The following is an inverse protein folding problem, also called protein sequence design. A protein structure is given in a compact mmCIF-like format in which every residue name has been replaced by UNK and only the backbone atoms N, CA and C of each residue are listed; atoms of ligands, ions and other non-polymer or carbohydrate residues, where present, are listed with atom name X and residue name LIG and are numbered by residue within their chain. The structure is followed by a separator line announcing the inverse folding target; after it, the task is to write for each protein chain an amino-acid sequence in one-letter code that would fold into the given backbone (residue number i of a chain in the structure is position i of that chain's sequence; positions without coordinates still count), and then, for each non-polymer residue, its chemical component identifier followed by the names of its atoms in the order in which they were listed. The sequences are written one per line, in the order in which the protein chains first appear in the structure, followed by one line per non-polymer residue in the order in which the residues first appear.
data_IF_965385096155
#
_entry.id   IF_965385096155
#
_cell.length_a   1.000
_cell.length_b   1.000
_cell.length_c   1.000
_cell.angle_alpha   90.00
_cell.angle_beta   90.00
_cell.angle_gamma   90.00
#
_symmetry.space_group_name_H-M   'P 1'
#
loop_
_entity.id
_entity.type
_entity.pdbx_description
1 polymer ?
#
# COMPACT_ATOMS: atom_id res chain seq x y z
N UNK A 1 1.82 30.16 20.27
CA UNK A 1 1.10 29.92 18.57
C UNK A 1 1.66 28.33 17.89
N UNK A 2 1.30 27.18 18.37
CA UNK A 2 2.02 25.75 17.94
C UNK A 2 1.77 25.89 16.42
N UNK A 3 2.71 26.33 15.56
CA UNK A 3 2.75 26.09 14.16
C UNK A 3 1.91 24.00 14.19
N UNK A 4 1.02 23.98 13.40
CA UNK A 4 0.30 22.95 13.08
C UNK A 4 0.96 22.32 12.32
N UNK A 5 1.51 21.60 12.25
CA UNK A 5 2.74 21.17 11.71
C UNK A 5 2.23 20.21 10.45
N UNK A 6 1.17 20.23 10.19
CA UNK A 6 0.19 19.86 8.64
C UNK A 6 -1.54 19.84 9.10
N UNK A 7 -2.28 20.89 8.39
CA UNK A 7 -3.81 20.51 8.73
C UNK A 7 -4.21 19.55 7.96
N UNK A 8 -5.36 19.21 8.66
CA UNK A 8 -6.22 18.04 8.52
C UNK A 8 -6.43 18.21 6.59
N UNK A 9 -6.69 18.83 6.09
CA UNK A 9 -6.35 19.73 4.50
C UNK A 9 -5.15 19.35 3.60
N UNK A 10 -4.08 19.76 4.48
CA UNK A 10 -3.19 19.60 3.99
C UNK A 10 -2.45 18.29 3.98
N UNK A 11 -2.91 17.63 5.29
CA UNK A 11 -2.50 15.72 5.23
C UNK A 11 -3.74 15.26 3.69
N UNK A 12 -4.87 15.73 4.22
CA UNK A 12 -5.73 15.06 2.65
C UNK A 12 -5.07 14.85 1.42
N UNK A 13 -4.88 16.38 1.04
CA UNK A 13 -3.97 16.72 0.02
C UNK A 13 -3.03 15.91 -0.01
N UNK A 14 -1.73 15.88 0.25
CA UNK A 14 -1.07 14.45 0.57
C UNK A 14 -1.25 13.56 0.31
N UNK A 15 -2.08 12.60 1.07
CA UNK A 15 -2.72 11.35 0.60
C UNK A 15 -3.25 11.23 -0.95
N UNK A 16 -3.96 12.55 -1.15
CA UNK A 16 -4.32 12.57 -2.89
C UNK A 16 -3.66 12.24 -3.79
N UNK A 17 -2.39 12.97 -3.97
CA UNK A 17 -0.92 13.01 -4.40
C UNK A 17 -0.84 11.70 -4.37
N UNK A 18 -0.20 11.67 -3.10
CA UNK A 18 0.12 9.71 -3.34
C UNK A 18 -0.58 9.04 -3.76
N UNK A 19 -1.89 8.81 -3.74
CA UNK A 19 -2.83 7.93 -4.52
C UNK A 19 -2.90 7.92 -5.67
N UNK A 20 -2.55 9.66 -6.39
CA UNK A 20 -2.69 9.74 -7.75
C UNK A 20 -1.20 8.76 -8.31
N UNK A 21 0.05 9.46 -7.69
CA UNK A 21 1.24 9.20 -8.25
C UNK A 21 1.87 7.28 -8.00
N UNK A 22 1.19 7.16 -6.74
CA UNK A 22 1.68 5.39 -6.75
C UNK A 22 1.47 4.98 -8.09
N UNK A 23 0.00 4.86 -9.07
CA UNK A 23 -0.21 4.32 -9.90
C UNK A 23 0.49 4.08 -11.07
N UNK A 24 0.73 5.98 -11.42
CA UNK A 24 1.87 6.53 -12.45
C UNK A 24 2.93 5.74 -12.16
N UNK A 25 3.85 5.51 -10.97
CA UNK A 25 4.95 5.11 -10.46
C UNK A 25 5.04 4.05 -11.08
N UNK A 26 3.83 2.93 -10.64
CA UNK A 26 3.52 1.92 -10.86
C UNK A 26 3.60 1.20 -12.45
N UNK A 27 3.04 1.93 -13.19
CA UNK A 27 2.70 2.03 -14.78
C UNK A 27 4.30 1.72 -15.35
N UNK A 28 5.14 3.26 -14.75
CA UNK A 28 6.36 3.21 -15.40
C UNK A 28 7.42 2.04 -15.09
N UNK A 29 7.18 1.61 -13.69
CA UNK A 29 7.93 0.21 -12.85
C UNK A 29 7.30 -0.82 -14.08
N UNK A 30 6.16 -1.10 -14.14
CA UNK A 30 5.91 -2.25 -15.09
C UNK A 30 6.10 -2.57 -16.55
N UNK A 31 6.05 -0.91 -17.12
CA UNK A 31 6.77 -0.94 -18.52
C UNK A 31 8.75 -1.52 -18.43
N UNK A 32 9.03 -0.56 -17.55
CA UNK A 32 10.80 -0.93 -17.19
C UNK A 32 10.81 -2.28 -16.58
N UNK A 33 10.60 -3.27 -16.07
CA UNK A 33 10.30 -3.96 -15.79
C UNK A 33 9.30 -5.37 -15.86
N UNK A 34 9.49 -5.98 -16.94
CA UNK A 34 8.04 -6.60 -17.21
C UNK A 34 8.11 -8.22 -16.59
N UNK A 35 9.07 -8.93 -16.15
CA UNK A 35 9.15 -10.03 -15.12
C UNK A 35 8.04 -9.09 -13.50
N UNK A 36 8.13 -8.36 -13.80
CA UNK A 36 7.30 -7.92 -12.33
C UNK A 36 5.94 -7.21 -12.21
N UNK A 37 5.18 -7.25 -13.31
CA UNK A 37 3.84 -6.60 -13.61
C UNK A 37 3.25 -7.09 -12.27
N UNK A 38 3.25 -7.95 -11.95
CA UNK A 38 2.20 -8.31 -10.76
C UNK A 38 2.31 -7.32 -9.37
N UNK A 39 4.17 -7.75 -9.42
CA UNK A 39 4.00 -6.56 -8.14
C UNK A 39 3.45 -5.04 -8.72
N UNK A 40 3.91 -4.67 -9.79
CA UNK A 40 3.48 -3.28 -9.99
C UNK A 40 2.03 -2.71 -9.79
N UNK A 41 1.04 -4.17 -9.91
CA UNK A 41 -0.29 -3.94 -9.62
C UNK A 41 -0.52 -3.65 -8.02
N UNK A 42 0.18 -4.26 -7.20
CA UNK A 42 0.24 -3.77 -6.06
C UNK A 42 0.24 -2.45 -5.39
N UNK A 43 1.62 -2.14 -5.99
CA UNK A 43 2.02 -0.84 -5.82
C UNK A 43 0.97 0.25 -6.30
N UNK A 44 0.16 -0.23 -8.02
CA UNK A 44 -0.64 0.94 -8.31
C UNK A 44 -1.63 1.08 -7.31
N UNK A 45 -2.53 -0.06 -6.57
CA UNK A 45 -3.01 0.12 -5.41
C UNK A 45 -2.89 0.87 -4.15
N UNK A 46 -1.76 0.50 -3.95
CA UNK A 46 -1.18 1.25 -2.68
C UNK A 46 -1.37 2.70 -2.30
N UNK A 47 -1.74 3.48 -2.83
CA UNK A 47 -1.93 5.05 -2.52
C UNK A 47 -3.50 4.84 -2.52
N UNK A 48 -4.06 4.50 -3.52
CA UNK A 48 -5.74 4.54 -3.72
C UNK A 48 -5.72 3.32 -2.12
N UNK A 49 -5.46 2.63 -2.18
CA UNK A 49 -5.84 1.65 -0.57
C UNK A 49 -5.82 2.76 0.56
N UNK A 50 -4.45 3.67 0.66
CA UNK A 50 -3.83 4.33 1.72
C UNK A 50 -5.18 5.58 1.99
N UNK A 51 -5.63 6.14 1.13
CA UNK A 51 -6.64 7.34 0.55
C UNK A 51 -7.89 6.83 1.40
N UNK A 52 -8.29 5.46 0.78
CA UNK A 52 -9.32 4.76 1.14
C UNK A 52 -9.27 4.80 2.85
N UNK A 53 -7.90 3.96 3.57
CA UNK A 53 -7.96 4.15 4.42
C UNK A 53 -7.69 5.47 5.92
N UNK A 54 -7.35 6.30 4.86
CA UNK A 54 -7.44 8.17 5.57
C UNK A 54 -8.93 8.21 5.62
N UNK A 55 -9.60 8.30 4.65
CA UNK A 55 -11.16 8.51 4.37
C UNK A 55 -11.84 7.81 5.94
N UNK A 56 -11.61 6.43 6.16
CA UNK A 56 -12.27 5.80 6.72
C UNK A 56 -11.77 6.00 8.11
N UNK A 57 -10.78 6.17 8.49
CA UNK A 57 -9.77 6.87 9.36
C UNK A 57 -10.68 8.01 10.34
N UNK A 58 -10.84 8.93 9.16
CA UNK A 58 -11.36 10.24 9.88
C UNK A 58 -13.11 10.16 9.92
N UNK A 59 -13.49 8.96 8.80
CA UNK A 59 -15.08 8.61 9.28
C UNK A 59 -15.10 8.29 10.95
N UNK A 60 -14.47 7.60 11.22
CA UNK A 60 -14.62 6.79 12.69
C UNK A 60 -14.05 7.86 13.19
N UNK A 61 -13.05 8.37 13.15
CA UNK A 61 -12.80 9.46 14.30
C UNK A 61 -13.88 10.53 14.52
N UNK A 62 -13.87 11.74 13.83
CA UNK A 62 -15.26 11.97 13.20
C UNK A 62 -16.54 11.67 14.26
N UNK A 63 -16.88 10.34 14.25
CA UNK A 63 -18.09 9.79 15.10
C UNK A 63 -17.68 10.17 16.59
N UNK A 64 -17.14 9.48 16.95
CA UNK A 64 -16.30 8.63 18.36
C UNK A 64 -15.42 9.72 19.20
N UNK A 65 -14.53 10.89 18.51
CA UNK A 65 -13.94 11.84 18.63
C UNK A 65 -12.68 11.07 18.57
N UNK A 66 -11.67 11.50 18.62
CA UNK A 66 -9.83 11.62 18.64
C UNK A 66 -9.58 11.13 20.30
N UNK A 67 -10.25 11.63 21.39
CA UNK A 67 -9.48 10.94 22.16
C UNK A 67 -10.36 9.95 22.68
N UNK A 68 -10.60 8.93 22.28
CA UNK A 68 -11.51 8.09 23.38
C UNK A 68 -10.95 6.69 22.98
N UNK A 69 -10.67 5.61 23.88
CA UNK A 69 -9.73 4.88 23.68
C UNK A 69 -10.42 3.63 22.66
N UNK A 70 -11.93 3.90 22.64
CA UNK A 70 -12.89 3.45 21.77
C UNK A 70 -12.74 3.10 20.13
N UNK A 71 -12.19 4.94 19.98
CA UNK A 71 -11.55 5.16 18.43
C UNK A 71 -10.15 4.47 18.47
N UNK A 72 -9.22 4.66 18.95
CA UNK A 72 -7.78 3.93 19.16
C UNK A 72 -8.28 2.35 19.07
N UNK A 73 -8.86 1.64 19.56
CA UNK A 73 -9.38 0.22 19.07
C UNK A 73 -9.46 -0.23 18.14
N UNK A 74 -10.72 0.93 17.57
CA UNK A 74 -11.09 0.69 16.12
C UNK A 74 -10.32 0.58 15.36
N UNK A 75 -9.45 1.46 15.71
CA UNK A 75 -8.08 1.69 14.34
C UNK A 75 -7.14 1.15 14.09
N UNK A 76 -6.67 0.80 15.14
CA UNK A 76 -6.10 -0.49 15.26
C UNK A 76 -6.40 -1.86 14.88
N UNK A 77 -7.60 -1.94 15.41
CA UNK A 77 -8.01 -3.49 14.82
C UNK A 77 -8.31 -3.43 13.51
N UNK A 78 -8.51 -2.42 12.73
CA UNK A 78 -8.73 -2.18 11.25
C UNK A 78 -7.69 -2.33 11.20
N UNK A 79 -6.46 -1.47 10.98
CA UNK A 79 -5.23 -1.50 10.63
C UNK A 79 -4.60 -2.90 10.38
N UNK A 80 -4.80 -3.81 11.97
CA UNK A 80 -4.57 -4.60 11.85
C UNK A 80 -4.95 -6.08 10.74
N UNK A 81 -5.98 -5.64 10.94
CA UNK A 81 -6.80 -6.66 9.85
C UNK A 81 -6.61 -6.36 8.65
N UNK A 82 -6.91 -5.35 8.20
CA UNK A 82 -6.04 -5.44 7.30
C UNK A 82 -4.82 -5.67 6.54
N UNK A 83 -3.91 -5.08 7.28
CA UNK A 83 -2.49 -5.30 6.89
C UNK A 83 -1.91 -7.00 7.29
N UNK A 84 -2.88 -7.92 8.17
CA UNK A 84 -2.92 -9.26 7.90
C UNK A 84 -3.98 -9.69 6.17
N UNK A 85 -4.93 -9.38 6.13
CA UNK A 85 -5.11 -9.84 5.36
C UNK A 85 -4.73 -9.31 3.97
N UNK A 86 -4.31 -7.99 3.94
CA UNK A 86 -3.04 -7.95 3.18
C UNK A 86 -2.27 -8.94 2.63
N UNK A 87 -1.32 -9.07 3.78
CA UNK A 87 -0.08 -9.81 3.74
C UNK A 87 -0.17 -11.54 3.60
N UNK A 88 -1.51 -11.96 3.81
CA UNK A 88 -1.93 -13.22 3.30
C UNK A 88 -2.66 -13.31 1.80
N UNK A 89 -3.04 -12.04 1.58
CA UNK A 89 -3.58 -12.06 0.24
C UNK A 89 -2.30 -11.81 -0.87
N UNK A 90 -1.22 -10.81 -0.76
CA UNK A 90 0.12 -10.83 -0.98
C UNK A 90 0.67 -12.21 -1.70
N UNK A 91 1.10 -13.25 0.29
CA UNK A 91 1.91 -14.15 -0.17
C UNK A 91 0.87 -15.36 -1.18
N UNK A 92 -0.29 -15.43 -1.04
CA UNK A 92 -1.49 -16.44 -1.73
C UNK A 92 -0.68 -15.87 -3.43
N UNK A 93 -0.89 -14.78 -3.85
CA UNK A 93 -0.82 -13.99 -4.90
C UNK A 93 0.24 -14.52 -5.69
N UNK A 94 1.71 -13.99 -4.62
CA UNK A 94 2.86 -14.78 -4.84
C UNK A 94 3.38 -16.15 -5.09
N UNK A 95 2.53 -16.71 -4.70
CA UNK A 95 2.57 -18.48 -4.31
C UNK A 95 1.71 -18.97 -5.81
N UNK A 96 1.15 -18.43 -6.47
CA UNK A 96 0.08 -18.69 -7.76
C UNK A 96 0.79 -18.13 -8.93
N UNK A 97 1.76 -17.45 -9.10
CA UNK A 97 3.24 -16.97 -10.16
C UNK A 97 4.29 -18.21 -10.22
N UNK A 98 3.99 -18.57 -11.29
CA UNK A 98 5.63 -19.01 -11.72
C UNK A 98 6.86 -18.72 -11.65
N UNK A 99 7.40 -18.74 -10.69
CA UNK A 99 8.98 -18.31 -10.94
C UNK A 99 9.61 -18.71 -11.99
N UNK A 100 10.19 -17.49 -13.31
CA UNK A 100 10.60 -18.45 -13.65
C UNK A 100 12.30 -18.62 -13.72
N UNK A 101 12.36 -20.04 -13.65
CA UNK A 101 13.27 -20.68 -13.04
C UNK A 101 14.12 -20.49 -14.56
N UNK A 102 14.86 -19.40 -15.35
CA UNK A 102 15.30 -19.72 -15.98
C UNK A 102 16.49 -20.03 -15.63
N UNK A 103 16.97 -21.31 -16.22
CA UNK A 103 18.08 -22.11 -16.16
C UNK A 103 19.69 -21.15 -16.08
N UNK A 104 20.41 -21.52 -15.31
CA UNK A 104 21.80 -20.45 -14.60
C UNK A 104 21.98 -21.42 -15.15
N UNK A 105 22.35 -20.58 -16.85
CA UNK A 105 23.66 -20.56 -17.71
C UNK A 105 24.72 -20.08 -17.57
N UNK A 106 25.06 -19.38 -16.20
CA UNK A 106 26.10 -19.09 -15.81
C UNK A 106 26.61 -20.50 -14.81
N UNK A 107 26.37 -21.65 -15.15
CA UNK A 107 26.52 -23.08 -14.48
C UNK A 107 27.26 -23.92 -15.74
N UNK A 108 27.41 -23.70 -16.85
CA UNK A 108 27.50 -24.38 -18.19
C UNK A 108 28.94 -23.42 -19.21
N UNK A 109 29.47 -22.90 -18.46
CA UNK A 109 30.30 -22.35 -18.20
C UNK A 109 31.38 -22.04 -17.29
N UNK A 110 31.51 -22.79 -16.82
CA UNK A 110 32.95 -23.51 -16.28
C UNK A 110 33.41 -24.72 -16.80
N UNK A 111 34.52 -24.74 -17.67
CA UNK A 111 35.30 -25.78 -18.15
C UNK A 111 36.00 -26.95 -17.50
#
# INVERSE_FOLDING_TARGET
MLHELIGLAEFTKLCVVVAVATPIVALVWAVARPPHRHKAVLLALLGPANLALWALYNRITNRFGLDTVRNLAINVGLFVTLGVLGGIGYGLLESRWPKDTRPDESREAEP
#
